data_IF_520953097150
#
_entry.id   IF_520953097150
#
_cell.length_a   1.000
_cell.length_b   1.000
_cell.length_c   1.000
_cell.angle_alpha   90.00
_cell.angle_beta   90.00
_cell.angle_gamma   90.00
#
_symmetry.space_group_name_H-M   'P 1'
#
loop_
_entity.id
_entity.type
_entity.pdbx_description
1 polymer ?
#
# COMPACT_ATOMS: atom_id res chain seq x y z
N UNK A 1 -20.08 14.54 5.12
CA UNK A 1 -21.17 14.46 4.85
C UNK A 1 -21.55 13.90 3.37
N UNK A 2 -22.37 13.29 2.82
CA UNK A 2 -22.96 12.38 1.35
C UNK A 2 -23.91 13.34 0.53
N UNK A 3 -23.97 13.47 -0.69
CA UNK A 3 -24.49 14.40 -1.65
C UNK A 3 -25.29 13.05 -2.24
N UNK A 4 -26.36 13.27 -2.89
CA UNK A 4 -27.37 12.14 -3.26
C UNK A 4 -27.78 12.45 -4.31
N UNK A 5 -27.23 12.50 -5.88
CA UNK A 5 -27.63 12.83 -7.04
C UNK A 5 -28.93 13.02 -7.66
N UNK A 6 -29.40 11.61 -7.13
CA UNK A 6 -30.94 11.22 -7.55
C UNK A 6 -31.75 11.70 -7.01
N UNK A 7 -31.76 12.26 -5.19
CA UNK A 7 -32.54 12.82 -4.33
C UNK A 7 -32.28 14.22 -4.17
N UNK A 8 -31.13 14.83 -4.70
CA UNK A 8 -30.45 15.99 -4.47
C UNK A 8 -30.78 16.13 -3.38
N UNK A 9 -29.86 15.72 -2.22
CA UNK A 9 -29.80 15.64 -0.74
C UNK A 9 -28.78 15.49 0.16
N UNK A 10 -28.21 16.24 0.55
CA UNK A 10 -27.07 16.46 1.73
C UNK A 10 -27.41 15.52 2.98
N UNK A 11 -26.52 14.32 3.08
CA UNK A 11 -26.58 14.23 4.73
C UNK A 11 -25.29 13.84 5.26
N UNK A 12 -25.38 14.32 6.57
CA UNK A 12 -24.14 14.19 7.64
C UNK A 12 -24.24 13.15 7.95
N UNK A 13 -22.54 12.35 7.64
CA UNK A 13 -22.56 11.07 7.75
C UNK A 13 -21.86 10.91 9.27
N UNK A 14 -21.12 11.66 9.54
CA UNK A 14 -19.78 12.13 10.18
C UNK A 14 -19.56 13.12 10.71
N UNK A 15 -19.19 13.13 11.88
CA UNK A 15 -18.79 14.68 12.81
C UNK A 15 -17.70 14.65 13.73
N UNK A 16 -16.45 14.84 14.05
CA UNK A 16 -15.94 15.33 15.10
C UNK A 16 -16.33 16.10 16.07
N UNK A 17 -17.58 16.82 15.86
CA UNK A 17 -17.65 17.85 16.22
C UNK A 17 -18.94 17.56 17.30
N UNK A 18 -19.29 18.50 18.53
CA UNK A 18 -20.32 18.02 18.82
C UNK A 18 -21.72 19.16 18.19
N UNK A 19 -22.65 18.11 18.20
CA UNK A 19 -24.28 19.17 17.58
C UNK A 19 -24.29 20.16 18.71
N UNK A 20 -23.72 20.57 19.86
CA UNK A 20 -23.79 21.36 20.79
C UNK A 20 -23.21 22.64 20.72
N UNK A 21 -23.86 23.80 21.26
CA UNK A 21 -23.70 25.14 20.88
C UNK A 21 -22.14 25.81 21.40
N UNK A 22 -21.54 24.91 22.86
CA UNK A 22 -20.66 25.04 23.52
C UNK A 22 -19.41 24.32 22.91
N UNK A 23 -18.07 25.27 22.31
CA UNK A 23 -17.01 24.78 21.85
C UNK A 23 -16.22 23.93 23.10
N UNK A 24 -16.18 23.06 22.73
CA UNK A 24 -15.44 21.94 23.81
C UNK A 24 -13.91 22.01 23.23
N UNK A 25 -13.14 22.48 24.78
CA UNK A 25 -11.59 22.51 24.16
C UNK A 25 -11.45 21.17 23.42
N UNK A 26 -11.59 20.06 23.59
CA UNK A 26 -11.19 18.84 23.28
C UNK A 26 -11.71 18.74 22.03
N UNK A 27 -12.66 19.39 21.43
CA UNK A 27 -12.68 19.99 19.95
C UNK A 27 -11.74 20.45 18.99
N UNK A 28 -10.52 20.98 20.06
CA UNK A 28 -9.53 21.61 19.14
C UNK A 28 -8.31 20.25 19.29
N UNK A 29 -8.57 19.09 19.59
CA UNK A 29 -7.55 17.82 19.54
C UNK A 29 -7.64 17.41 17.97
N UNK A 30 -7.04 18.13 17.26
CA UNK A 30 -6.55 17.68 15.41
C UNK A 30 -6.13 16.45 15.14
N UNK A 31 -5.49 15.87 16.27
CA UNK A 31 -5.26 14.01 15.75
C UNK A 31 -5.82 13.09 15.63
N UNK A 32 -6.83 13.17 15.03
CA UNK A 32 -7.80 12.15 14.42
C UNK A 32 -8.11 12.49 13.04
N UNK A 33 -8.99 11.65 12.02
CA UNK A 33 -9.06 11.36 10.69
C UNK A 33 -9.99 10.68 10.40
N UNK A 34 -10.51 10.73 9.37
CA UNK A 34 -11.68 9.51 8.41
C UNK A 34 -11.03 8.75 7.57
N UNK A 35 -10.94 7.69 7.02
CA UNK A 35 -10.87 6.85 5.63
C UNK A 35 -11.91 6.54 5.46
N UNK A 36 -12.57 6.79 3.96
CA UNK A 36 -13.46 5.59 3.59
C UNK A 36 -12.90 4.54 2.44
N UNK A 37 -13.43 2.94 2.78
CA UNK A 37 -12.45 1.98 1.93
C UNK A 37 -13.50 1.92 1.20
N UNK A 38 -15.12 1.75 1.62
CA UNK A 38 -15.65 1.24 0.66
C UNK A 38 -17.20 1.88 0.08
N UNK A 39 -17.61 2.65 -0.71
CA UNK A 39 -19.11 3.19 -1.16
C UNK A 39 -20.00 1.77 -1.81
N UNK A 40 -21.35 1.14 -1.81
CA UNK A 40 -21.39 0.97 -2.69
C UNK A 40 -22.60 1.70 -3.62
N UNK A 41 -23.29 0.98 -4.48
CA UNK A 41 -24.00 1.82 -5.42
C UNK A 41 -25.40 2.35 -4.94
N UNK A 42 -25.70 2.14 -3.35
CA UNK A 42 -26.76 2.97 -2.90
C UNK A 42 -26.23 4.14 -1.91
N UNK A 43 -24.67 3.94 -2.10
CA UNK A 43 -24.33 5.47 -1.08
C UNK A 43 -24.07 4.75 0.73
N UNK A 44 -24.23 3.67 0.56
CA UNK A 44 -23.88 2.98 1.85
C UNK A 44 -22.11 2.79 1.88
N UNK A 45 -21.53 2.93 3.23
CA UNK A 45 -19.92 3.12 2.72
C UNK A 45 -19.77 2.28 4.22
N UNK A 46 -18.47 1.79 3.87
CA UNK A 46 -17.58 1.49 5.10
C UNK A 46 -16.31 2.56 5.11
N UNK A 47 -16.15 2.82 6.85
CA UNK A 47 -15.11 4.16 6.88
C UNK A 47 -14.68 3.55 8.40
N UNK A 48 -13.12 4.07 8.07
CA UNK A 48 -12.53 3.97 9.37
C UNK A 48 -12.29 5.36 10.02
N UNK A 49 -12.47 6.05 11.55
CA UNK A 49 -12.03 6.99 12.04
C UNK A 49 -11.09 6.67 12.82
N UNK A 50 -10.28 7.36 12.61
CA UNK A 50 -8.74 7.06 13.10
C UNK A 50 -7.90 8.28 13.83
N UNK A 51 -7.29 7.71 15.30
CA UNK A 51 -6.41 8.42 15.83
C UNK A 51 -7.01 8.67 17.33
N UNK A 52 -6.92 9.73 17.72
CA UNK A 52 -7.25 9.76 19.33
C UNK A 52 -8.88 9.91 19.40
N UNK A 53 -9.21 9.39 19.94
CA UNK A 53 -10.52 9.26 20.66
C UNK A 53 -11.32 10.69 21.60
N UNK A 54 -11.99 11.74 21.00
CA UNK A 54 -12.00 12.48 21.84
C UNK A 54 -13.21 12.88 22.56
N UNK A 55 -14.04 11.46 22.30
CA UNK A 55 -15.43 11.76 22.55
C UNK A 55 -16.40 10.07 22.67
N UNK A 56 -16.93 9.53 23.02
CA UNK A 56 -17.73 8.49 23.06
C UNK A 56 -17.39 7.83 23.93
N UNK A 57 -17.19 6.11 23.74
CA UNK A 57 -17.41 4.89 24.41
C UNK A 57 -15.43 4.84 24.61
N UNK A 58 -15.17 5.49 23.53
CA UNK A 58 -13.77 5.15 23.48
C UNK A 58 -12.84 6.39 23.81
N UNK A 59 -13.37 7.30 24.42
CA UNK A 59 -12.68 8.59 24.65
C UNK A 59 -11.58 8.17 25.62
N UNK A 60 -11.06 9.21 25.53
CA UNK A 60 -9.44 9.37 25.62
C UNK A 60 -8.37 7.82 25.38
N UNK A 61 -8.95 6.99 24.45
CA UNK A 61 -7.83 6.44 23.40
C UNK A 61 -7.54 6.44 22.08
N UNK A 62 -6.44 5.77 21.97
CA UNK A 62 -5.77 5.95 20.67
C UNK A 62 -6.04 4.28 19.80
N UNK A 63 -6.48 5.03 18.73
CA UNK A 63 -7.15 3.74 17.72
C UNK A 63 -7.94 3.92 16.74
N UNK A 64 -8.64 2.73 16.08
CA UNK A 64 -9.47 2.66 15.09
C UNK A 64 -10.36 2.15 14.86
N UNK A 65 -11.45 3.32 14.94
CA UNK A 65 -12.78 2.35 14.64
C UNK A 65 -13.45 2.21 13.14
N UNK A 66 -13.64 0.70 13.17
CA UNK A 66 -14.50 0.47 11.85
C UNK A 66 -16.16 1.00 12.09
N UNK A 67 -16.62 1.91 11.02
CA UNK A 67 -17.58 1.95 10.64
C UNK A 67 -18.09 2.22 9.68
N UNK A 68 -20.06 1.39 9.41
CA UNK A 68 -20.96 1.39 8.92
C UNK A 68 -21.66 2.38 8.61
N UNK A 69 -21.90 3.34 7.81
CA UNK A 69 -23.21 4.03 7.39
C UNK A 69 -23.90 3.35 6.78
N UNK A 70 -25.14 3.23 6.65
CA UNK A 70 -26.52 2.78 6.20
C UNK A 70 -27.30 3.48 5.56
N UNK A 71 -26.98 4.34 3.93
CA UNK A 71 -27.77 5.37 3.27
C UNK A 71 -29.40 5.47 3.33
N UNK A 72 -29.96 4.17 3.79
CA UNK A 72 -31.52 4.23 4.25
C UNK A 72 -31.89 4.59 4.94
N UNK A 73 -31.51 4.20 5.90
CA UNK A 73 -31.75 4.19 7.42
C UNK A 73 -30.92 5.89 7.28
N UNK A 74 -30.03 6.64 7.08
CA UNK A 74 -29.38 7.45 7.59
C UNK A 74 -28.38 7.00 9.15
N UNK A 75 -28.06 6.41 9.11
CA UNK A 75 -27.24 5.61 10.51
C UNK A 75 -25.91 5.60 9.73
N UNK A 76 -24.91 5.59 11.23
CA UNK A 76 -23.85 5.25 11.47
C UNK A 76 -23.75 4.57 12.84
N UNK A 77 -23.12 2.76 12.68
CA UNK A 77 -22.62 2.10 13.45
C UNK A 77 -21.56 2.06 13.49
N UNK A 78 -20.67 1.97 14.95
CA UNK A 78 -19.18 1.24 14.52
C UNK A 78 -19.54 -0.28 15.14
N UNK A 79 -18.52 -1.05 14.00
CA UNK A 79 -18.60 -2.20 14.52
C UNK A 79 -17.30 -2.84 15.47
N UNK A 80 -16.27 -2.14 14.83
CA UNK A 80 -15.34 -2.90 15.89
C UNK A 80 -14.68 -1.36 15.88
N UNK A 81 -13.73 -1.33 17.28
CA UNK A 81 -12.89 -0.77 17.80
C UNK A 81 -11.06 -1.62 18.09
N UNK A 82 -10.70 -1.06 17.24
CA UNK A 82 -8.99 -1.56 17.58
C UNK A 82 -8.26 -0.73 18.03
N UNK A 83 -7.98 -0.93 19.42
CA UNK A 83 -7.00 -0.04 20.02
C UNK A 83 -5.37 -0.32 19.38
N UNK A 84 -4.37 1.13 18.86
CA UNK A 84 -3.34 1.29 18.55
C UNK A 84 -2.50 1.73 19.32
N UNK A 85 -1.19 2.04 19.50
CA UNK A 85 -0.57 2.62 20.93
C UNK A 85 0.22 3.40 19.68
N UNK A 86 0.14 3.42 18.13
CA UNK A 86 1.02 4.35 17.57
C UNK A 86 0.72 6.10 17.47
N UNK A 87 1.78 6.85 17.05
CA UNK A 87 1.13 7.89 17.02
C UNK A 87 0.02 8.89 15.92
N UNK A 88 -0.77 8.95 16.18
CA UNK A 88 -1.52 9.64 14.83
C UNK A 88 -1.18 9.76 13.42
N UNK A 89 0.44 10.13 13.37
CA UNK A 89 1.01 10.70 11.98
C UNK A 89 1.33 9.01 11.66
N UNK A 90 1.89 8.24 12.71
CA UNK A 90 2.14 6.97 12.03
C UNK A 90 1.13 6.27 11.68
N UNK A 91 -0.39 6.52 12.05
CA UNK A 91 -1.45 5.54 11.66
C UNK A 91 -1.87 6.30 10.33
N UNK A 92 -1.80 7.38 10.19
CA UNK A 92 -1.97 7.82 9.21
C UNK A 92 -1.34 7.22 7.72
N UNK A 93 -0.30 7.16 7.73
CA UNK A 93 1.19 6.55 7.38
C UNK A 93 0.53 5.23 6.85
N UNK A 94 0.84 4.53 7.61
CA UNK A 94 0.21 2.77 8.13
C UNK A 94 -1.06 2.91 7.18
N UNK A 95 -2.22 3.73 7.21
CA UNK A 95 -3.47 3.31 6.90
C UNK A 95 -3.42 3.75 5.03
N UNK A 96 -2.47 4.84 4.95
CA UNK A 96 -2.44 5.11 3.84
C UNK A 96 -1.71 4.26 2.75
N UNK A 97 -0.95 3.64 3.48
CA UNK A 97 -0.38 2.21 2.74
C UNK A 97 -1.12 1.29 2.24
N UNK A 98 -1.84 0.66 3.25
CA UNK A 98 -2.76 -0.19 2.96
C UNK A 98 -4.58 -0.19 4.01
N UNK A 99 -5.37 0.18 3.56
CA UNK A 99 -6.75 -0.18 3.96
C UNK A 99 -7.72 -0.84 2.82
N UNK A 100 -8.04 -2.03 2.51
CA UNK A 100 -8.49 -2.61 1.21
C UNK A 100 -9.47 -3.44 2.08
N UNK A 101 -10.38 -3.49 1.12
CA UNK A 101 -11.83 -4.73 1.64
C UNK A 101 -11.77 -5.29 0.72
N UNK A 102 -11.92 -6.73 0.27
CA UNK A 102 -12.28 -7.78 -0.13
C UNK A 102 -13.91 -8.15 -0.53
N UNK A 103 -14.30 -8.66 -1.74
CA UNK A 103 -15.62 -9.30 -1.78
C UNK A 103 -15.88 -9.81 -1.03
N UNK A 104 -15.25 -10.41 0.06
CA UNK A 104 -15.56 -11.74 1.04
C UNK A 104 -15.43 -11.16 2.28
N UNK A 105 -16.11 -9.72 2.50
CA UNK A 105 -16.11 -8.90 4.05
C UNK A 105 -15.01 -8.70 4.41
N UNK A 106 -13.75 -9.36 3.90
CA UNK A 106 -12.31 -9.08 4.74
C UNK A 106 -11.82 -7.78 4.41
N UNK A 107 -11.42 -7.43 5.78
CA UNK A 107 -11.05 -5.94 5.94
C UNK A 107 -9.56 -6.14 5.73
N UNK A 108 -8.32 -5.36 5.21
CA UNK A 108 -6.96 -5.53 5.57
C UNK A 108 -6.61 -4.29 6.10
N UNK A 109 -5.69 -4.02 6.89
CA UNK A 109 -5.15 -2.63 7.05
C UNK A 109 -3.82 -2.65 8.02
N UNK A 110 -3.03 -1.81 7.52
CA UNK A 110 -1.56 -1.68 8.43
C UNK A 110 -1.67 -0.70 9.24
N UNK A 111 -1.16 -1.00 10.46
CA UNK A 111 -1.22 -0.30 11.95
C UNK A 111 -0.36 -0.27 12.86
N UNK A 112 0.38 -0.19 12.99
CA UNK A 112 1.63 -0.04 14.18
C UNK A 112 2.79 -1.26 13.51
N UNK A 113 3.09 -0.84 12.44
CA UNK A 113 4.00 -2.36 12.07
C UNK A 113 3.18 -3.42 11.95
N UNK A 114 1.88 -4.14 11.91
CA UNK A 114 1.07 -4.73 12.13
C UNK A 114 0.12 -4.98 10.46
N UNK A 115 0.27 -6.29 10.11
CA UNK A 115 -1.09 -6.43 9.05
C UNK A 115 -2.06 -6.96 9.45
N UNK A 116 -3.49 -6.16 9.90
CA UNK A 116 -4.81 -6.88 10.55
C UNK A 116 -5.44 -7.57 9.48
N UNK A 117 -5.99 -8.54 9.73
CA UNK A 117 -7.24 -8.88 8.47
C UNK A 117 -8.56 -8.81 9.67
N UNK A 118 -9.34 -8.25 9.31
CA UNK A 118 -10.65 -8.09 10.11
C UNK A 118 -11.84 -8.83 9.31
N UNK A 119 -12.75 -9.88 9.90
CA UNK A 119 -13.67 -10.67 9.19
C UNK A 119 -14.75 -9.58 9.66
N UNK A 120 -15.69 -8.84 8.89
CA UNK A 120 -16.40 -7.67 9.27
C UNK A 120 -17.93 -8.54 9.77
N UNK A 121 -18.33 -9.51 9.12
CA UNK A 121 -19.19 -10.06 9.52
C UNK A 121 -18.97 -11.30 10.98
N UNK A 122 -18.31 -11.52 10.87
CA UNK A 122 -17.75 -12.22 12.31
C UNK A 122 -17.13 -11.14 13.67
N UNK A 123 -16.93 -10.12 12.97
CA UNK A 123 -15.61 -9.06 13.89
C UNK A 123 -14.54 -9.40 14.53
N UNK A 124 -14.00 -10.78 13.76
CA UNK A 124 -12.87 -11.20 14.04
C UNK A 124 -11.95 -10.48 13.89
N UNK A 125 -10.58 -10.42 14.35
CA UNK A 125 -9.53 -9.54 14.42
C UNK A 125 -8.38 -10.44 14.23
N UNK A 126 -7.42 -10.40 13.28
CA UNK A 126 -6.36 -11.59 13.05
C UNK A 126 -5.49 -10.54 12.60
N UNK A 127 -3.84 -10.72 13.52
CA UNK A 127 -3.02 -10.12 13.24
C UNK A 127 -1.90 -11.03 12.01
N UNK A 128 -2.39 -10.86 11.25
CA UNK A 128 -1.54 -11.87 9.75
C UNK A 128 0.01 -11.38 9.63
N UNK A 129 0.57 -10.69 10.21
CA UNK A 129 1.87 -10.17 9.93
C UNK A 129 2.46 -8.96 11.22
N UNK A 130 3.46 -9.76 11.73
CA UNK A 130 3.90 -8.67 12.65
C UNK A 130 5.23 -7.59 11.98
N UNK A 131 6.12 -7.10 13.14
CA UNK A 131 7.19 -6.32 12.86
C UNK A 131 7.46 -6.06 11.17
N UNK A 132 6.21 -5.45 10.19
CA UNK A 132 5.98 -4.71 8.83
C UNK A 132 6.88 -3.25 9.47
N UNK A 133 8.42 -3.06 8.77
CA UNK A 133 8.93 -1.81 8.78
C UNK A 133 8.63 -1.23 7.01
N UNK A 134 8.52 -0.21 7.32
CA UNK A 134 8.66 0.93 6.28
C UNK A 134 9.88 0.55 5.32
N UNK A 135 9.16 0.26 3.90
CA UNK A 135 10.53 -0.52 2.87
C UNK A 135 10.85 -1.56 2.98
N UNK A 136 9.99 -2.73 3.54
CA UNK A 136 10.02 -3.84 3.65
C UNK A 136 8.94 -4.60 2.98
N UNK A 137 8.09 -4.16 2.78
CA UNK A 137 6.94 -4.37 2.13
C UNK A 137 5.91 -3.44 0.80
N UNK A 138 5.74 -3.65 0.03
CA UNK A 138 5.12 -3.19 -1.50
C UNK A 138 3.66 -3.42 -0.99
N UNK A 139 2.81 -2.15 -1.81
CA UNK A 139 1.19 -2.60 -1.74
C UNK A 139 0.73 -1.93 -3.42
N UNK A 140 0.04 -2.31 -4.16
CA UNK A 140 -0.44 -1.92 -5.53
C UNK A 140 -1.57 -0.96 -5.32
N UNK A 141 -1.40 -0.06 -6.17
CA UNK A 141 -2.29 0.87 -6.48
C UNK A 141 -3.62 1.02 -5.78
N UNK A 142 -4.25 -0.45 -6.00
CA UNK A 142 -5.73 -1.01 -5.13
C UNK A 142 -5.53 -1.23 -3.90
N UNK A 143 -4.81 -1.19 -3.56
CA UNK A 143 -4.14 -2.13 -1.87
C UNK A 143 -4.45 -3.41 -2.07
N UNK A 144 -4.73 -4.19 -3.51
CA UNK A 144 -4.92 -5.91 -3.51
C UNK A 144 -3.71 -6.86 -3.30
N UNK A 145 -3.09 -6.11 -3.76
CA UNK A 145 -1.52 -6.76 -3.78
C UNK A 145 -0.21 -6.11 -2.61
N UNK A 146 -0.36 -7.05 -1.81
CA UNK A 146 1.14 -6.60 -0.76
C UNK A 146 2.43 -8.20 -1.30
N UNK A 147 2.88 -7.53 -1.51
CA UNK A 147 5.14 -7.59 -1.61
C UNK A 147 5.70 -7.88 -0.82
N UNK A 148 6.48 -8.89 -0.01
CA UNK A 148 7.07 -8.32 1.25
C UNK A 148 8.18 -10.12 0.95
N UNK A 149 9.25 -9.78 2.12
CA UNK A 149 10.04 -11.07 1.97
C UNK A 149 9.48 -11.70 3.43
N UNK A 150 9.45 -13.15 3.66
CA UNK A 150 9.03 -14.30 4.70
C UNK A 150 10.22 -14.01 5.60
N UNK A 151 10.38 -14.82 6.48
CA UNK A 151 11.35 -15.26 7.23
C UNK A 151 12.58 -16.22 6.82
N UNK A 152 12.16 -16.35 5.79
CA UNK A 152 13.04 -17.02 4.73
C UNK A 152 14.09 -16.05 4.13
N UNK A 153 13.43 -15.18 3.86
CA UNK A 153 13.93 -14.22 2.73
C UNK A 153 13.29 -14.69 1.46
N UNK A 154 12.58 -15.08 1.49
CA UNK A 154 11.93 -15.14 0.27
C UNK A 154 10.68 -13.97 -0.09
N UNK A 155 11.15 -13.57 -1.54
CA UNK A 155 10.09 -12.49 -2.05
C UNK A 155 8.63 -13.26 -2.39
N UNK A 156 7.64 -12.69 -1.88
CA UNK A 156 6.48 -13.20 -1.87
C UNK A 156 5.85 -11.90 -2.20
N UNK A 157 4.53 -12.34 -3.25
CA UNK A 157 3.41 -11.19 -3.75
C UNK A 157 2.00 -12.16 -3.52
N UNK A 158 1.38 -11.80 -2.33
CA UNK A 158 0.19 -12.04 -1.76
C UNK A 158 -1.44 -11.38 -2.23
N UNK A 159 -1.92 -12.03 -2.79
CA UNK A 159 -3.08 -11.47 -3.45
C UNK A 159 -4.43 -11.33 -1.95
N UNK A 160 -4.71 -10.29 -1.78
CA UNK A 160 -5.38 -9.99 -0.44
C UNK A 160 -7.04 -9.84 -1.12
N UNK A 161 -7.52 -10.74 -2.12
CA UNK A 161 -8.73 -10.61 -2.77
C UNK A 161 -9.47 -12.50 -2.29
N UNK A 162 -7.89 -13.02 -2.58
CA UNK A 162 -8.28 -14.55 -2.52
C UNK A 162 -7.48 -15.28 -1.88
N UNK A 163 -6.66 -14.24 -0.63
CA UNK A 163 -5.63 -14.94 0.73
C UNK A 163 -4.32 -15.92 -0.48
N UNK A 164 -4.28 -16.01 -1.67
CA UNK A 164 -3.02 -16.73 -2.31
C UNK A 164 -2.05 -16.33 -2.27
N UNK A 165 -0.52 -17.09 -2.20
CA UNK A 165 0.78 -15.99 -2.02
C UNK A 165 1.27 -16.79 -3.32
N UNK A 166 2.23 -15.79 -3.96
CA UNK A 166 2.60 -16.78 -5.12
C UNK A 166 4.08 -16.18 -4.55
N UNK A 167 4.79 -17.08 -4.58
CA UNK A 167 6.82 -16.92 -4.80
C UNK A 167 7.30 -16.62 -5.95
N UNK A 168 8.17 -15.38 -5.61
CA UNK A 168 9.10 -14.66 -6.67
C UNK A 168 10.20 -15.73 -6.75
N UNK A 169 10.31 -16.24 -7.66
CA UNK A 169 11.64 -17.09 -8.14
C UNK A 169 12.89 -16.00 -8.60
N UNK A 170 13.77 -16.80 -7.60
CA UNK A 170 15.31 -16.39 -7.90
C UNK A 170 15.95 -17.53 -8.66
N UNK A 171 17.16 -17.67 -8.56
CA UNK A 171 18.40 -18.07 -9.28
C UNK A 171 18.99 -18.54 -7.64
N UNK A 172 19.70 -19.20 -7.33
CA UNK A 172 20.86 -19.60 -6.27
C UNK A 172 22.18 -19.00 -6.54
N UNK A 173 22.24 -18.02 -6.01
CA UNK A 173 23.56 -17.04 -5.45
C UNK A 173 22.91 -15.53 -5.53
N UNK A 174 21.63 -14.87 -6.38
CA UNK A 174 21.02 -14.49 -6.61
C UNK A 174 20.19 -13.53 -5.03
N UNK A 175 20.57 -12.08 -5.16
CA UNK A 175 19.29 -11.70 -4.33
C UNK A 175 18.23 -11.17 -5.51
N UNK A 176 16.69 -11.26 -4.81
CA UNK A 176 15.36 -10.58 -5.38
C UNK A 176 15.20 -9.21 -4.08
N UNK A 177 14.63 -8.22 -4.98
CA UNK A 177 14.81 -6.86 -4.33
C UNK A 177 13.17 -6.30 -4.98
N UNK A 178 12.40 -6.57 -4.16
CA UNK A 178 10.82 -5.84 -3.82
C UNK A 178 10.94 -4.46 -4.70
N UNK A 179 10.80 -3.57 -5.25
CA UNK A 179 10.74 -2.23 -5.87
C UNK A 179 9.31 -1.44 -5.32
N UNK A 180 8.68 -2.13 -6.26
CA UNK A 180 7.11 -1.07 -5.88
C UNK A 180 6.24 -1.91 -7.22
N UNK A 181 5.01 -1.25 -7.14
CA UNK A 181 4.13 -1.47 -7.96
C UNK A 181 3.69 -0.44 -8.92
N UNK A 182 3.61 -0.91 -10.16
CA UNK A 182 2.88 0.48 -11.69
C UNK A 182 1.42 -0.32 -11.65
N UNK A 183 0.57 0.57 -11.00
CA UNK A 183 -0.97 -0.07 -11.20
C UNK A 183 -0.54 -1.36 -10.45
N UNK A 184 -1.15 -2.51 -11.31
CA UNK A 184 -1.22 -3.84 -10.42
C UNK A 184 0.12 -4.44 -10.07
N UNK A 185 1.07 -4.18 -11.45
CA UNK A 185 1.87 -5.01 -12.20
C UNK A 185 3.26 -4.81 -11.16
N UNK A 186 3.95 -5.97 -10.27
CA UNK A 186 4.46 -5.78 -9.59
C UNK A 186 5.84 -5.39 -10.20
N UNK A 187 6.89 -4.97 -9.54
CA UNK A 187 8.43 -4.57 -10.00
C UNK A 187 9.32 -5.40 -8.90
N UNK A 188 10.11 -5.97 -9.28
CA UNK A 188 11.46 -6.15 -8.57
C UNK A 188 12.42 -6.19 -9.36
N UNK A 189 14.11 -6.21 -8.76
CA UNK A 189 15.18 -6.43 -9.17
C UNK A 189 15.61 -7.77 -8.45
N UNK A 190 16.92 -7.76 -9.93
CA UNK A 190 17.84 -9.04 -9.48
C UNK A 190 19.24 -8.67 -9.25
N UNK A 191 19.99 -9.17 -8.04
CA UNK A 191 21.04 -8.57 -7.63
C UNK A 191 22.07 -9.66 -8.12
N UNK A 192 23.37 -10.12 -8.44
CA UNK A 192 24.23 -11.50 -8.01
C UNK A 192 25.01 -11.25 -6.95
N UNK A 193 25.55 -11.77 -6.12
CA UNK A 193 26.01 -11.65 -4.95
C UNK A 193 27.14 -11.64 -5.28
N UNK A 194 27.80 -12.04 -5.88
CA UNK A 194 29.35 -11.66 -7.07
C UNK A 194 29.77 -10.44 -7.46
N UNK A 195 28.46 -9.40 -7.72
CA UNK A 195 28.73 -8.66 -8.10
C UNK A 195 28.21 -7.22 -6.87
N UNK A 196 28.74 -7.90 -5.94
CA UNK A 196 28.42 -6.86 -4.37
C UNK A 196 29.89 -6.07 -4.60
N UNK A 197 29.36 -4.90 -4.09
CA UNK A 197 30.80 -4.00 -3.58
C UNK A 197 30.74 -3.16 -2.82
N UNK A 198 31.73 -2.09 -2.12
CA UNK A 198 31.35 -1.67 -0.92
C UNK A 198 31.47 -0.23 -1.52
N UNK A 199 30.38 0.84 -1.47
CA UNK A 199 30.42 2.00 -1.24
C UNK A 199 31.76 2.62 -0.60
N UNK A 200 31.46 4.01 -0.62
CA UNK A 200 32.75 5.01 -0.11
C UNK A 200 32.64 4.93 0.94
N UNK A 201 31.30 4.85 1.53
CA UNK A 201 31.20 4.45 3.18
C UNK A 201 31.24 3.10 3.85
N UNK A 202 31.85 2.45 2.97
CA UNK A 202 31.76 1.19 3.52
C UNK A 202 30.60 0.13 3.79
N UNK A 203 29.49 0.73 2.76
CA UNK A 203 28.22 -0.08 3.00
C UNK A 203 28.71 -1.09 1.61
N UNK A 204 28.18 -2.63 1.92
CA UNK A 204 28.18 -3.24 1.02
C UNK A 204 26.48 -2.96 0.01
N UNK A 205 26.72 -3.13 -1.31
CA UNK A 205 25.88 -2.75 -2.41
C UNK A 205 25.86 -3.98 -2.85
N UNK A 206 24.76 -3.96 -3.69
CA UNK A 206 24.46 -5.12 -4.15
C UNK A 206 23.47 -4.89 -5.73
N UNK A 207 24.20 -4.10 -6.67
CA UNK A 207 23.66 -3.42 -8.32
C UNK A 207 22.85 -4.63 -8.59
N UNK A 208 22.04 -4.39 -9.20
CA UNK A 208 20.95 -5.26 -9.85
C UNK A 208 21.22 -5.15 -11.12
N UNK A 209 21.46 -6.76 -11.89
CA UNK A 209 21.90 -6.83 -13.68
C UNK A 209 20.12 -6.79 -13.85
N UNK A 210 19.37 -6.93 -13.64
CA UNK A 210 18.10 -7.05 -14.21
C UNK A 210 16.82 -6.58 -13.47
N UNK A 211 15.78 -5.73 -14.25
CA UNK A 211 14.65 -5.32 -13.33
C UNK A 211 13.48 -6.39 -13.77
N UNK A 212 12.60 -7.06 -13.49
CA UNK A 212 11.29 -7.52 -14.13
C UNK A 212 9.90 -7.31 -13.78
N UNK A 213 9.26 -6.90 -14.67
CA UNK A 213 7.47 -6.91 -14.25
C UNK A 213 6.79 -7.69 -14.02
N UNK A 214 6.25 -8.29 -13.43
CA UNK A 214 5.55 -9.34 -13.07
C UNK A 214 3.71 -9.28 -12.62
N UNK A 215 2.44 -9.38 -13.48
CA UNK A 215 0.93 -9.09 -13.55
C UNK A 215 0.78 -10.44 -12.98
N UNK A 216 0.23 -10.23 -11.64
CA UNK A 216 -0.62 -10.71 -11.14
C UNK A 216 -2.04 -11.14 -12.03
N UNK A 217 -2.07 -10.04 -12.08
CA UNK A 217 -3.83 -10.85 -13.20
C UNK A 217 -3.40 -11.21 -14.39
N UNK A 218 -2.34 -11.56 -14.77
CA UNK A 218 -1.64 -12.81 -15.59
C UNK A 218 -0.97 -13.79 -15.21
N UNK A 219 -1.50 -14.26 -13.70
CA UNK A 219 -1.19 -15.55 -13.35
C UNK A 219 0.15 -15.61 -13.05
N UNK A 220 0.66 -14.30 -12.41
CA UNK A 220 1.86 -14.09 -12.13
C UNK A 220 2.87 -13.97 -12.93
N UNK A 221 3.39 -13.99 -14.56
CA UNK A 221 3.50 -14.26 -15.48
C UNK A 221 4.65 -12.87 -15.19
N UNK A 222 5.87 -12.86 -15.73
CA UNK A 222 7.09 -11.66 -16.26
C UNK A 222 6.22 -11.35 -17.24
N UNK A 223 5.65 -10.31 -17.60
CA UNK A 223 5.46 -9.53 -18.51
C UNK A 223 6.81 -8.44 -19.48
N UNK A 224 7.58 -8.00 -18.54
CA UNK A 224 8.72 -7.19 -19.33
C UNK A 224 10.34 -7.89 -18.18
N UNK A 225 11.16 -7.75 -18.99
CA UNK A 225 12.71 -7.70 -18.55
C UNK A 225 13.03 -6.36 -19.56
N UNK A 226 13.73 -6.10 -17.74
CA UNK A 226 14.88 -5.12 -18.51
C UNK A 226 16.59 -5.63 -17.88
N UNK A 227 17.52 -6.05 -19.05
CA UNK A 227 18.44 -6.25 -18.87
C UNK A 227 19.90 -5.64 -20.04
N UNK A 228 20.60 -5.21 -19.13
CA UNK A 228 21.05 -4.24 -20.65
C UNK A 228 23.00 -4.54 -20.12
N UNK A 229 23.32 -5.40 -21.12
CA UNK A 229 24.95 -5.70 -21.00
C UNK A 229 25.82 -4.35 -20.52
N UNK A 230 26.48 -5.11 -19.34
CA UNK A 230 27.57 -3.99 -18.55
C UNK A 230 26.86 -2.71 -17.90
N UNK A 231 25.65 -2.84 -17.88
CA UNK A 231 25.36 -2.05 -17.24
C UNK A 231 24.68 -2.58 -15.64
N UNK A 232 24.45 -1.86 -14.74
CA UNK A 232 23.43 -2.12 -13.45
C UNK A 232 22.72 -1.16 -12.79
N UNK A 233 21.61 -1.59 -12.52
CA UNK A 233 20.99 -0.41 -11.55
C UNK A 233 21.34 -1.07 -10.14
N UNK A 234 21.52 0.68 -9.99
CA UNK A 234 21.02 0.72 -8.57
C UNK A 234 20.02 1.98 -7.49
N UNK A 235 19.64 2.07 -8.20
CA UNK A 235 18.05 2.81 -8.10
C UNK A 235 17.06 2.97 -8.93
N UNK A 236 15.83 2.46 -8.36
CA UNK A 236 14.65 2.83 -9.21
C UNK A 236 13.82 3.50 -8.77
N UNK A 237 13.29 4.74 -9.52
CA UNK A 237 12.14 5.44 -8.94
C UNK A 237 10.92 5.11 -9.95
N UNK A 238 9.81 4.99 -9.67
CA UNK A 238 8.15 5.09 -9.95
C UNK A 238 7.17 6.25 -10.22
N UNK A 239 6.55 6.74 -11.52
CA UNK A 239 6.48 8.04 -11.73
C UNK A 239 5.35 7.87 -12.64
N UNK A 240 3.93 7.87 -11.97
CA UNK A 240 3.12 7.18 -13.41
C UNK A 240 3.66 6.06 -13.64
N UNK A 241 3.02 5.95 -15.29
CA UNK A 241 3.27 4.84 -15.55
C UNK A 241 4.60 5.03 -16.36
N UNK A 242 5.88 5.65 -15.56
CA UNK A 242 7.43 5.56 -16.15
C UNK A 242 8.15 5.32 -15.16
N UNK A 243 8.60 4.22 -15.42
CA UNK A 243 9.91 3.74 -14.37
C UNK A 243 11.58 4.24 -15.05
N UNK A 244 12.07 5.13 -13.71
CA UNK A 244 13.44 5.52 -14.17
C UNK A 244 14.29 4.84 -13.21
N UNK A 245 15.94 4.36 -14.29
CA UNK A 245 16.47 3.78 -13.74
C UNK A 245 17.56 4.00 -13.51
N UNK A 246 18.06 4.59 -12.29
CA UNK A 246 20.09 5.04 -12.08
C UNK A 246 20.64 3.85 -12.38
N UNK A 247 21.46 4.37 -13.15
CA UNK A 247 22.93 2.98 -13.63
C UNK A 247 24.35 3.20 -13.65
N UNK A 248 24.79 2.23 -13.17
CA UNK A 248 26.37 2.25 -12.95
C UNK A 248 26.37 1.53 -14.00
N UNK A 249 28.37 1.42 -13.74
CA UNK A 249 29.01 0.33 -15.24
C UNK A 249 30.15 0.57 -14.50
N UNK A 250 30.86 -1.23 -14.48
CA UNK A 250 31.89 -1.46 -13.97
C UNK A 250 32.99 -0.49 -14.65
N UNK A 251 34.07 0.27 -13.95
CA UNK A 251 35.50 0.93 -14.51
C UNK A 251 36.52 0.92 -13.55
N UNK A 252 37.16 -0.08 -14.15
CA UNK A 252 38.87 0.27 -13.09
C UNK A 252 38.74 -0.48 -11.84
N UNK A 253 37.59 -1.71 -11.58
CA UNK A 253 37.47 -2.06 -10.37
C UNK A 253 36.74 -1.33 -9.56
N UNK A 254 36.06 -0.49 -9.93
CA UNK A 254 34.45 0.11 -9.12
C UNK A 254 33.66 0.33 -10.21
N UNK A 255 32.28 1.09 -9.81
CA UNK A 255 31.14 1.00 -10.57
C UNK A 255 31.76 3.00 -10.21
N UNK A 256 31.11 3.47 -11.68
CA UNK A 256 30.79 4.66 -12.10
C UNK A 256 29.47 4.82 -12.46
N UNK A 257 29.32 6.18 -12.68
CA UNK A 257 27.65 6.39 -12.81
C UNK A 257 27.31 6.45 -14.16
N UNK A 258 26.42 5.63 -15.09
CA UNK A 258 25.93 5.67 -15.99
C UNK A 258 24.51 6.74 -16.79
N UNK A 259 24.66 7.26 -17.75
CA UNK A 259 23.12 7.59 -18.29
C UNK A 259 21.72 6.73 -17.66
N UNK A 260 21.08 7.65 -16.99
CA UNK A 260 19.53 7.30 -16.72
C UNK A 260 18.92 6.54 -17.84
N UNK A 261 18.35 5.30 -17.89
CA UNK A 261 17.22 4.79 -18.60
C UNK A 261 15.97 4.51 -18.31
N UNK A 262 15.25 4.63 -18.97
CA UNK A 262 13.65 4.42 -18.12
C UNK A 262 12.92 3.24 -19.26
N UNK A 263 12.36 2.60 -18.48
CA UNK A 263 10.83 1.50 -19.05
C UNK A 263 9.47 2.67 -19.03
N UNK A 264 8.85 2.64 -20.17
CA UNK A 264 7.60 3.21 -19.97
C UNK A 264 6.27 2.27 -20.64
N UNK A 265 5.76 1.98 -19.26
CA UNK A 265 4.36 1.15 -19.41
C UNK A 265 3.20 1.77 -20.43
N UNK A 266 3.50 1.13 -21.60
CA UNK A 266 2.57 1.82 -22.88
C UNK A 266 1.08 1.38 -22.83
N UNK A 267 0.26 0.76 -22.16
CA UNK A 267 -1.08 0.56 -22.06
C UNK A 267 -2.04 1.38 -21.82
N UNK A 268 -1.61 2.78 -21.12
CA UNK A 268 -1.77 3.79 -21.23
C UNK A 268 -2.35 4.64 -22.52
N UNK A 269 -1.27 4.48 -23.34
CA UNK A 269 -0.36 5.21 -24.29
C UNK A 269 -1.99 5.05 -25.79
N UNK A 270 -2.59 4.10 -26.14
CA UNK A 270 -3.52 3.95 -26.80
C UNK A 270 -5.19 3.91 -27.15
N UNK A 271 -5.64 5.21 -25.54
CA UNK A 271 -6.95 5.74 -25.64
C UNK A 271 -6.41 7.44 -26.36
N UNK A 272 -5.56 7.77 -26.71
CA UNK A 272 -5.33 9.25 -27.42
C UNK A 272 -4.65 9.37 -28.94
N UNK A 273 -5.36 8.51 -29.46
CA UNK A 273 -5.21 8.65 -30.80
C UNK A 273 -6.11 8.13 -31.65
N UNK A 274 -7.46 8.75 -31.29
CA UNK A 274 -8.59 8.80 -32.22
C UNK A 274 -9.22 9.67 -32.39
N UNK A 275 -9.16 10.89 -32.78
CA UNK A 275 -9.63 11.58 -34.30
C UNK A 275 -9.30 12.72 -34.21
N UNK A 276 -8.39 13.14 -35.24
CA UNK A 276 -8.41 14.20 -36.36
C UNK A 276 -9.00 13.73 -37.62
#
# INVERSE_FOLDING_TARGET
>A
WMYNQDTNQIAKVFSFRSDMEEVDDRENYGEHDIRIVSIDERGSMDFLVYGYMNRGIHEGRTGISVCHYDSVTNTVEEQLFLPVTTSYQVMKEDLGELAYQNNQEQFYLIAGKTLYQIDLDSLKVTKKRKDLKAGTYQVSASGRYLAYKDSEGQLLVEDLETGNTHPVKSSGGEETRAIGFIGEDFIYGQARNADSVKDAAGNQVFPMYQIRILSPEEDYKVVKTYEKGGYYITDVRIDENTIYLSRVRPEGGAYVDAPEDTIVNSEDCLLYTSDA
#
